data_IF_944684999008
#
_entry.id   IF_944684999008
#
_cell.length_a   1.000
_cell.length_b   1.000
_cell.length_c   1.000
_cell.angle_alpha   90.00
_cell.angle_beta   90.00
_cell.angle_gamma   90.00
#
_symmetry.space_group_name_H-M   'P 1'
#
loop_
_entity.id
_entity.type
_entity.pdbx_description
1 polymer ?
#
# COMPACT_ATOMS: atom_id res chain seq x y z
N UNK A 1 -4.17 -7.61 16.95
CA UNK A 1 -3.81 -7.39 15.42
C UNK A 1 -4.69 -8.69 15.01
N UNK A 2 -5.51 -7.76 14.23
CA UNK A 2 -6.62 -8.68 13.25
C UNK A 2 -5.51 -9.21 12.26
N UNK A 3 -5.72 -10.55 12.01
CA UNK A 3 -5.04 -11.33 10.64
C UNK A 3 -5.16 -10.44 9.30
N UNK A 4 -4.37 -10.36 8.64
CA UNK A 4 -4.46 -9.58 7.56
C UNK A 4 -4.15 -9.82 5.97
N UNK A 5 -5.06 -10.17 5.15
CA UNK A 5 -4.04 -10.39 3.76
C UNK A 5 -3.94 -8.68 2.97
N UNK A 6 -2.98 -8.93 1.99
CA UNK A 6 -3.55 -7.65 0.98
C UNK A 6 -3.00 -8.12 -0.75
N UNK A 7 -3.24 -7.20 -1.41
CA UNK A 7 -2.83 -7.33 -2.53
C UNK A 7 -2.14 -6.42 -2.61
N UNK A 8 -0.59 -6.56 -3.28
CA UNK A 8 0.02 -5.29 -3.80
C UNK A 8 0.59 -5.18 -5.15
N UNK A 9 1.49 -4.05 -5.61
CA UNK A 9 2.24 -4.54 -6.58
C UNK A 9 3.58 -4.40 -6.18
N UNK A 10 4.56 -4.76 -6.73
CA UNK A 10 6.17 -5.27 -6.33
C UNK A 10 6.99 -4.83 -7.78
N UNK A 11 7.51 -4.01 -7.89
CA UNK A 11 8.86 -3.88 -7.94
C UNK A 11 10.42 -3.87 -7.72
N UNK A 12 10.89 -4.51 -7.75
CA UNK A 12 12.31 -4.66 -6.91
C UNK A 12 11.77 -4.79 -5.29
N UNK A 13 12.45 -4.04 -4.93
CA UNK A 13 12.09 -3.80 -3.60
C UNK A 13 10.80 -2.95 -3.38
N UNK A 14 10.32 -2.12 -3.96
CA UNK A 14 9.29 -1.07 -4.28
C UNK A 14 8.15 -2.06 -3.78
N UNK A 15 7.10 -1.88 -3.05
CA UNK A 15 5.48 -2.47 -2.76
C UNK A 15 4.92 -1.10 -1.96
N UNK A 16 3.90 -1.46 -3.29
CA UNK A 16 2.55 -0.60 -3.06
C UNK A 16 1.16 -1.38 -2.38
N UNK A 17 1.34 -1.12 -1.80
CA UNK A 17 -0.27 -1.85 -1.21
C UNK A 17 -1.65 -1.31 -1.60
N UNK A 18 -2.59 -2.29 -2.31
CA UNK A 18 -3.80 -1.96 -3.07
C UNK A 18 -5.06 -2.09 -2.17
N UNK A 19 -5.31 -3.35 -1.48
CA UNK A 19 -6.40 -3.13 -0.90
C UNK A 19 -5.97 -4.62 0.34
N UNK A 20 -6.71 -4.23 1.18
CA UNK A 20 -6.82 -5.37 2.34
C UNK A 20 -7.87 -6.32 2.32
N UNK A 21 -7.92 -7.74 3.34
CA UNK A 21 -8.56 -8.49 3.34
C UNK A 21 -8.50 -8.74 4.69
N UNK A 22 -9.36 -8.66 5.48
CA UNK A 22 -9.41 -8.90 7.18
C UNK A 22 -10.43 -10.35 7.51
N UNK A 23 -9.67 -10.46 8.24
CA UNK A 23 -9.94 -12.41 8.31
C UNK A 23 -10.55 -13.48 7.35
N UNK A 24 -10.36 -13.17 5.91
CA UNK A 24 -10.80 -13.88 5.08
C UNK A 24 -9.75 -13.81 3.70
N UNK A 25 -9.96 -14.02 2.85
CA UNK A 25 -9.28 -14.31 1.68
C UNK A 25 -10.51 -13.47 0.40
N UNK A 26 -10.77 -12.32 0.06
CA UNK A 26 -11.62 -12.02 -0.41
C UNK A 26 -11.52 -12.66 -1.74
N UNK A 27 -13.05 -13.05 -2.55
CA UNK A 27 -13.29 -13.51 -3.49
C UNK A 27 -13.02 -13.70 -5.40
N UNK A 28 -13.13 -11.91 -5.10
CA UNK A 28 -12.25 -11.65 -6.43
C UNK A 28 -10.78 -12.22 -6.28
N UNK A 29 -9.94 -11.97 -5.16
CA UNK A 29 -8.90 -12.10 -5.34
C UNK A 29 -8.03 -13.33 -5.84
N UNK A 30 -9.45 -14.62 -5.44
CA UNK A 30 -8.83 -15.91 -5.95
C UNK A 30 -9.17 -16.31 -7.30
N UNK A 31 -10.48 -15.52 -8.17
CA UNK A 31 -10.43 -15.24 -9.51
C UNK A 31 -9.04 -15.38 -10.54
N UNK A 32 -8.02 -15.07 -9.75
CA UNK A 32 -6.40 -14.12 -10.40
C UNK A 32 -5.88 -15.43 -10.72
N UNK A 33 -5.93 -16.90 -9.69
CA UNK A 33 -4.73 -17.93 -9.58
C UNK A 33 -5.34 -19.23 -10.37
N UNK A 34 -4.16 -19.84 -10.86
CA UNK A 34 -4.49 -21.22 -11.10
C UNK A 34 -4.16 -22.27 -9.66
N UNK A 35 -4.51 -22.93 -9.84
CA UNK A 35 -3.89 -24.25 -8.69
C UNK A 35 -2.71 -24.44 -8.61
N UNK A 36 -1.97 -24.17 -9.51
CA UNK A 36 -0.08 -24.31 -9.26
C UNK A 36 0.35 -22.93 -8.41
N UNK A 37 -0.34 -22.34 -8.39
CA UNK A 37 -0.15 -20.65 -7.67
C UNK A 37 -0.66 -21.00 -6.29
N UNK A 38 -1.43 -21.57 -5.57
CA UNK A 38 -1.93 -21.85 -4.04
C UNK A 38 -1.15 -23.31 -3.86
N UNK A 39 -0.70 -24.23 -4.85
CA UNK A 39 -0.24 -25.61 -3.97
C UNK A 39 0.68 -25.01 -3.70
N UNK A 40 1.19 -26.09 -2.81
CA UNK A 40 2.33 -26.41 -1.42
C UNK A 40 2.34 -25.29 -0.71
N UNK A 41 1.51 -24.95 0.00
CA UNK A 41 1.82 -23.09 0.94
C UNK A 41 2.82 -23.22 1.65
N UNK A 42 3.29 -24.74 2.14
CA UNK A 42 4.34 -24.11 3.10
C UNK A 42 5.73 -23.61 2.78
N UNK A 43 6.00 -23.80 1.40
CA UNK A 43 7.11 -23.41 0.22
C UNK A 43 6.83 -21.98 -0.53
N UNK A 44 5.47 -22.23 -0.71
CA UNK A 44 5.40 -20.89 -2.06
C UNK A 44 4.91 -19.53 -0.96
N UNK A 45 3.86 -19.56 0.29
CA UNK A 45 3.38 -18.51 1.07
C UNK A 45 4.44 -18.14 1.64
N UNK A 46 5.59 -18.59 2.39
CA UNK A 46 5.68 -18.82 3.71
C UNK A 46 7.65 -17.81 3.16
N UNK A 47 7.64 -18.35 1.34
CA UNK A 47 8.78 -17.38 1.09
C UNK A 47 9.18 -16.78 0.16
N UNK A 48 8.07 -16.61 -1.11
CA UNK A 48 7.77 -16.35 -2.38
C UNK A 48 6.52 -15.39 -2.31
N UNK A 49 5.81 -15.36 -1.94
CA UNK A 49 4.74 -14.90 -1.86
C UNK A 49 3.51 -15.00 -2.89
N UNK A 50 2.45 -15.25 -3.51
CA UNK A 50 1.92 -15.56 -4.39
C UNK A 50 2.09 -14.28 -5.72
N UNK A 51 2.83 -14.39 -6.59
CA UNK A 51 3.48 -13.29 -7.59
C UNK A 51 2.63 -13.52 -9.01
N UNK A 52 1.86 -12.55 -9.29
CA UNK A 52 1.41 -12.97 -10.54
C UNK A 52 2.00 -11.55 -11.70
N UNK A 53 2.57 -11.79 -13.01
CA UNK A 53 2.43 -10.76 -14.09
C UNK A 53 1.16 -10.02 -14.46
N UNK A 54 1.33 -9.14 -14.57
CA UNK A 54 0.45 -7.82 -14.95
C UNK A 54 -0.48 -8.37 -15.94
N UNK A 55 0.00 -9.21 -16.83
CA UNK A 55 -0.44 -9.42 -18.48
C UNK A 55 -1.11 -10.99 -18.29
N UNK A 56 -0.93 -11.58 -17.07
CA UNK A 56 -1.55 -12.80 -16.38
C UNK A 56 -3.07 -12.28 -15.78
N UNK A 57 -2.31 -11.39 -14.90
CA UNK A 57 -3.78 -10.83 -14.25
C UNK A 57 -5.00 -10.53 -15.05
N UNK A 58 -4.38 -9.50 -15.74
CA UNK A 58 -5.50 -9.09 -17.47
C UNK A 58 -6.11 -10.27 -17.81
N UNK A 59 -5.33 -10.86 -18.43
CA UNK A 59 -6.42 -11.96 -18.78
C UNK A 59 -7.14 -12.71 -17.90
N UNK A 60 -7.02 -13.38 -16.97
CA UNK A 60 -7.33 -13.83 -16.05
C UNK A 60 -8.62 -12.66 -15.58
N UNK A 61 -8.55 -11.49 -15.45
CA UNK A 61 -9.72 -10.90 -15.36
C UNK A 61 -10.48 -10.76 -16.63
N UNK A 62 -10.23 -10.69 -17.63
CA UNK A 62 -10.82 -10.40 -18.69
C UNK A 62 -11.92 -11.76 -18.91
N UNK A 63 -11.28 -13.13 -18.38
CA UNK A 63 -11.83 -14.57 -18.57
C UNK A 63 -12.57 -14.76 -17.46
N UNK A 64 -12.29 -14.56 -16.26
CA UNK A 64 -13.14 -14.62 -14.93
C UNK A 64 -14.32 -13.66 -14.56
N UNK A 65 -14.56 -12.45 -15.38
CA UNK A 65 -15.73 -12.15 -15.71
C UNK A 65 -16.67 -12.68 -15.97
N UNK A 66 -16.73 -13.21 -16.93
CA UNK A 66 -17.75 -13.90 -17.66
C UNK A 66 -19.08 -15.11 -16.38
N UNK A 67 -17.65 -15.76 -15.34
CA UNK A 67 -17.93 -16.39 -14.50
C UNK A 67 -19.06 -15.24 -13.05
N UNK A 68 -18.64 -14.02 -13.55
CA UNK A 68 -19.53 -13.45 -12.47
C UNK A 68 -20.71 -12.47 -13.26
N UNK A 69 -20.66 -12.32 -14.19
CA UNK A 69 -22.13 -11.82 -15.17
C UNK A 69 -22.88 -12.94 -15.20
N UNK A 70 -22.31 -14.39 -15.16
CA UNK A 70 -23.43 -15.83 -15.04
C UNK A 70 -24.08 -15.80 -13.62
N UNK A 71 -23.09 -15.81 -12.55
CA UNK A 71 -23.38 -16.32 -11.33
C UNK A 71 -23.68 -15.16 -10.16
N UNK A 72 -22.95 -13.90 -10.43
CA UNK A 72 -23.17 -12.52 -9.59
C UNK A 72 -23.05 -11.47 -10.40
N UNK A 73 -23.92 -11.40 -11.22
CA UNK A 73 -24.06 -9.96 -11.88
C UNK A 73 -24.15 -8.84 -11.25
N UNK A 74 -24.76 -8.56 -10.12
CA UNK A 74 -24.74 -7.58 -8.98
C UNK A 74 -23.41 -6.83 -9.12
N UNK A 75 -22.30 -7.89 -8.69
CA UNK A 75 -21.20 -7.66 -8.28
C UNK A 75 -20.09 -7.22 -9.75
N UNK A 76 -20.42 -7.28 -10.50
CA UNK A 76 -20.05 -6.97 -12.37
C UNK A 76 -19.10 -5.95 -11.98
N UNK A 77 -20.43 -4.60 -12.04
CA UNK A 77 -20.06 -3.49 -11.46
C UNK A 77 -18.19 -3.02 -11.08
N UNK A 78 -18.36 -3.67 -9.82
CA UNK A 78 -17.58 -3.30 -8.91
C UNK A 78 -16.47 -4.09 -9.04
N UNK A 79 -16.59 -5.37 -9.57
CA UNK A 79 -15.19 -6.35 -9.91
C UNK A 79 -14.57 -5.34 -10.90
N UNK A 80 -15.35 -4.97 -11.70
CA UNK A 80 -14.52 -3.75 -13.43
C UNK A 80 -13.86 -2.94 -12.78
N UNK A 81 -14.73 -2.10 -11.82
CA UNK A 81 -14.45 -0.91 -11.10
C UNK A 81 -12.66 -1.49 -10.69
N UNK A 82 -12.85 -2.41 -9.76
CA UNK A 82 -11.47 -3.46 -8.80
C UNK A 82 -10.89 -3.63 -10.53
N UNK A 83 -11.03 -4.31 -10.87
CA UNK A 83 -9.96 -4.29 -11.90
C UNK A 83 -9.49 -2.99 -12.55
N UNK A 84 -10.07 -2.11 -12.99
CA UNK A 84 -9.36 -1.25 -13.41
C UNK A 84 -8.79 -0.35 -12.64
N UNK A 85 -9.39 -0.35 -11.70
CA UNK A 85 -7.87 0.54 -9.98
C UNK A 85 -6.73 -0.13 -9.67
N UNK A 86 -6.87 -1.73 -9.99
CA UNK A 86 -5.75 -2.08 -10.10
C UNK A 86 -4.55 -1.85 -10.99
N UNK A 87 -5.24 -1.65 -12.52
CA UNK A 87 -4.36 -1.18 -13.50
C UNK A 87 -3.91 -0.19 -13.42
N UNK A 88 -5.05 0.67 -13.40
CA UNK A 88 -4.78 2.39 -13.17
C UNK A 88 -3.36 2.88 -12.22
N UNK A 89 -3.18 1.89 -11.19
CA UNK A 89 -1.55 1.93 -10.52
C UNK A 89 -0.77 1.26 -10.82
N UNK A 90 -0.47 0.15 -12.06
CA UNK A 90 0.32 -0.16 -12.67
C UNK A 90 1.29 0.64 -12.76
N UNK A 91 2.98 0.02 -12.67
CA UNK A 91 4.18 0.45 -13.15
C UNK A 91 4.73 -0.24 -14.10
N UNK A 92 5.46 0.04 -15.13
CA UNK A 92 6.33 -0.93 -15.76
C UNK A 92 7.82 -1.59 -14.79
N UNK A 93 7.75 -2.78 -15.03
CA UNK A 93 8.32 -3.79 -14.29
C UNK A 93 7.71 -4.51 -12.82
N UNK A 94 6.02 -4.13 -12.70
CA UNK A 94 5.74 -4.46 -11.79
C UNK A 94 4.90 -5.98 -11.66
N UNK A 95 4.93 -6.37 -10.71
CA UNK A 95 4.11 -8.10 -10.31
C UNK A 95 2.99 -7.50 -9.52
N UNK A 96 1.40 -8.37 -9.86
CA UNK A 96 0.75 -8.36 -8.47
C UNK A 96 1.12 -9.44 -7.73
N UNK A 97 1.28 -8.86 -6.39
CA UNK A 97 1.95 -10.00 -5.18
C UNK A 97 0.30 -9.96 -4.18
N UNK A 98 -0.08 -11.22 -3.95
CA UNK A 98 -1.11 -11.72 -3.03
C UNK A 98 -0.07 -11.97 -1.47
N UNK A 99 -0.48 -11.58 -0.27
CA UNK A 99 -0.31 -11.73 0.85
C UNK A 99 -1.38 -12.01 0.88
N UNK A 100 -1.29 -13.57 1.87
CA UNK A 100 -2.39 -14.41 2.45
C UNK A 100 -2.09 -14.71 3.93
N UNK A 101 -0.59 -15.00 4.24
CA UNK A 101 0.11 -15.85 5.72
C UNK A 101 -0.96 -15.98 6.48
N UNK A 102 -1.42 -14.58 6.81
CA UNK A 102 -1.77 -14.58 8.23
C UNK A 102 -3.24 -15.60 8.55
N UNK A 103 -3.87 -14.90 7.35
CA UNK A 103 -5.33 -14.94 6.77
C UNK A 103 -5.45 -16.70 6.94
N UNK A 104 -4.32 -17.23 5.84
CA UNK A 104 -4.26 -18.75 5.59
C UNK A 104 -4.08 -19.81 6.74
N UNK A 105 -2.85 -19.26 7.67
CA UNK A 105 -2.69 -19.87 8.68
C UNK A 105 -3.86 -19.97 9.70
N UNK A 106 -4.78 -19.69 9.87
CA UNK A 106 -5.91 -19.41 10.71
C UNK A 106 -6.25 -20.90 10.81
N UNK A 107 -6.39 -21.84 9.45
CA UNK A 107 -7.08 -22.66 9.67
C UNK A 107 -6.06 -24.15 9.52
N UNK A 108 -4.92 -23.67 9.43
CA UNK A 108 -3.90 -24.39 9.04
C UNK A 108 -3.56 -24.19 6.90
N UNK A 109 -2.35 -24.03 6.93
CA UNK A 109 -1.86 -23.91 5.46
C UNK A 109 -2.06 -24.80 4.65
N UNK A 110 -2.41 -26.20 4.72
CA UNK A 110 -2.95 -27.37 4.19
C UNK A 110 -4.36 -27.61 3.96
N UNK A 111 -5.06 -27.07 4.88
CA UNK A 111 -6.50 -26.79 4.78
C UNK A 111 -6.58 -25.37 3.62
N UNK A 112 -5.97 -24.59 4.34
CA UNK A 112 -6.39 -23.20 3.11
C UNK A 112 -5.75 -23.70 1.99
N UNK A 113 -5.09 -24.38 1.52
CA UNK A 113 -4.31 -23.94 0.26
C UNK A 113 -5.46 -25.50 -0.56
N UNK A 114 -6.26 -26.52 0.31
CA UNK A 114 -6.82 -27.45 -0.24
C UNK A 114 -8.38 -26.05 -0.53
N UNK A 115 -8.60 -25.90 0.30
CA UNK A 115 -10.03 -25.11 0.07
C UNK A 115 -9.68 -23.97 -1.13
N UNK A 116 -8.60 -23.38 -1.07
CA UNK A 116 -8.44 -22.08 -2.58
C UNK A 116 -8.32 -22.92 -4.06
N UNK A 117 -7.72 -24.17 -3.76
CA UNK A 117 -7.89 -25.32 -5.41
C UNK A 117 -9.28 -25.72 -5.07
N UNK A 118 -10.17 -25.77 -4.46
CA UNK A 118 -11.65 -26.58 -4.60
C UNK A 118 -12.32 -24.96 -5.42
N UNK A 119 -11.69 -23.61 -4.90
CA UNK A 119 -12.69 -22.79 -4.86
C UNK A 119 -12.27 -22.80 -6.56
N UNK A 120 -11.19 -22.55 -6.81
CA UNK A 120 -10.18 -22.48 -8.30
C UNK A 120 -10.95 -23.36 -9.31
N UNK A 121 -10.68 -24.86 -9.03
CA UNK A 121 -11.76 -25.13 -9.55
C UNK A 121 -13.16 -25.12 -9.94
N UNK A 122 -14.08 -24.59 -8.74
CA UNK A 122 -15.50 -24.23 -9.39
C UNK A 122 -16.03 -23.27 -9.91
N UNK A 123 -14.85 -22.21 -10.10
CA UNK A 123 -14.83 -21.04 -10.77
C UNK A 123 -14.70 -21.61 -11.79
N UNK A 124 -13.63 -22.10 -12.37
CA UNK A 124 -13.38 -22.90 -13.90
C UNK A 124 -14.22 -24.05 -14.56
N UNK A 125 -14.80 -24.40 -13.52
CA UNK A 125 -16.19 -25.61 -14.28
C UNK A 125 -17.37 -25.07 -14.33
N UNK A 126 -16.97 -23.60 -13.75
CA UNK A 126 -18.58 -22.69 -13.56
C UNK A 126 -19.55 -23.26 -12.65
N UNK A 127 -19.17 -23.90 -11.80
CA UNK A 127 -20.04 -24.56 -10.20
C UNK A 127 -20.13 -23.74 -8.87
N UNK A 128 -20.50 -22.42 -8.85
CA UNK A 128 -20.72 -21.80 -7.81
C UNK A 128 -21.39 -22.52 -6.52
N UNK A 129 -22.17 -23.35 -6.55
CA UNK A 129 -22.53 -24.04 -5.84
C UNK A 129 -21.45 -24.43 -4.84
N UNK A 130 -20.23 -25.08 -5.28
CA UNK A 130 -19.40 -25.69 -4.89
C UNK A 130 -18.24 -24.75 -3.86
N UNK A 131 -18.45 -23.74 -4.09
CA UNK A 131 -17.45 -22.20 -3.73
C UNK A 131 -17.71 -22.83 -2.17
N UNK A 132 -16.78 -22.42 -1.43
CA UNK A 132 -16.41 -21.92 0.36
C UNK A 132 -17.15 -20.70 1.02
N UNK A 133 -17.67 -19.77 -0.12
CA UNK A 133 -17.95 -18.74 -0.25
C UNK A 133 -19.17 -18.29 -0.65
N UNK A 134 -20.32 -17.20 -0.13
CA UNK A 134 -21.19 -16.94 -1.23
C UNK A 134 -21.05 -15.47 -2.33
N UNK A 135 -21.74 -15.93 -3.36
CA UNK A 135 -21.31 -15.15 -4.02
C UNK A 135 -22.75 -13.97 -4.29
N UNK A 136 -23.47 -14.31 -3.09
CA UNK A 136 -24.88 -13.27 -2.98
C UNK A 136 -24.59 -12.66 -1.44
N UNK A 137 -23.27 -12.45 -0.88
CA UNK A 137 -23.28 -11.92 0.59
C UNK A 137 -23.89 -10.53 0.39
N UNK A 138 -24.29 -9.44 0.96
CA UNK A 138 -24.68 -8.54 1.66
C UNK A 138 -23.58 -7.49 1.55
N UNK A 139 -22.47 -7.88 1.76
CA UNK A 139 -21.38 -6.94 2.04
C UNK A 139 -20.20 -7.30 0.75
N UNK A 140 -20.60 -6.88 0.01
CA UNK A 140 -19.38 -7.29 -1.43
C UNK A 140 -18.12 -6.60 -0.79
N UNK A 141 -18.24 -5.67 -0.72
CA UNK A 141 -16.78 -5.11 -0.49
C UNK A 141 -16.09 -5.76 0.44
N UNK A 142 -16.17 -5.95 1.95
CA UNK A 142 -15.63 -7.15 2.56
C UNK A 142 -15.32 -8.32 1.57
N UNK A 143 -16.24 -9.12 1.22
CA UNK A 143 -16.34 -10.74 0.95
C UNK A 143 -15.38 -10.60 -0.40
N UNK A 144 -15.75 -9.65 -1.01
CA UNK A 144 -15.26 -9.88 -2.70
C UNK A 144 -14.03 -9.17 -3.24
N UNK A 145 -14.30 -7.77 -2.63
CA UNK A 145 -13.06 -7.14 -3.20
C UNK A 145 -12.03 -6.30 -1.90
N UNK A 146 -12.05 -6.31 -0.95
CA UNK A 146 -11.36 -5.86 0.77
C UNK A 146 -11.26 -4.48 0.45
N UNK A 147 -10.99 -4.10 1.52
CA UNK A 147 -10.82 -2.91 2.02
C UNK A 147 -9.51 -2.22 0.80
N UNK A 148 -9.40 -0.61 0.13
CA UNK A 148 -8.54 -0.20 -0.31
C UNK A 148 -8.20 0.25 1.27
N UNK A 149 -6.55 0.08 1.27
CA UNK A 149 -6.23 0.56 2.32
C UNK A 149 -6.17 1.65 3.41
N UNK A 150 -7.23 1.20 4.21
CA UNK A 150 -8.12 1.72 5.17
C UNK A 150 -7.42 2.85 6.12
N UNK A 151 -6.09 2.68 6.14
CA UNK A 151 -4.93 3.41 7.17
C UNK A 151 -4.38 4.89 5.84
N UNK A 152 -4.62 4.39 4.82
CA UNK A 152 -4.01 5.04 4.08
C UNK A 152 -4.46 5.47 2.63
N UNK A 153 -6.34 6.08 2.82
CA UNK A 153 -6.92 6.88 1.64
C UNK A 153 -6.12 7.88 0.79
N UNK A 154 -5.18 8.82 1.62
CA UNK A 154 -4.14 9.53 0.70
C UNK A 154 -2.95 8.81 0.37
N UNK A 155 -2.94 8.00 0.48
CA UNK A 155 -1.63 7.00 -0.22
C UNK A 155 -2.71 6.18 -1.56
N UNK A 156 -3.61 6.36 -2.39
CA UNK A 156 -4.22 5.68 -2.91
C UNK A 156 -3.84 7.17 -4.31
N UNK A 157 -3.92 6.12 -5.54
CA UNK A 157 -4.13 7.30 -6.71
C UNK A 157 -5.23 8.43 -6.67
N UNK A 158 -5.10 9.09 -7.35
CA UNK A 158 -5.98 10.09 -7.45
C UNK A 158 -7.75 9.17 -8.07
N UNK A 159 -7.35 8.56 -9.29
CA UNK A 159 -8.53 7.46 -9.89
C UNK A 159 -8.28 6.36 -9.06
N UNK A 160 -9.19 6.35 -7.67
CA UNK A 160 -8.99 5.25 -7.06
C UNK A 160 -10.65 4.51 -6.88
N UNK A 161 -10.77 3.12 -6.07
CA UNK A 161 -11.67 2.83 -6.41
C UNK A 161 -13.08 3.24 -5.59
N UNK A 162 -12.39 4.54 -4.44
CA UNK A 162 -13.23 5.36 -3.60
C UNK A 162 -14.19 5.95 -4.47
N UNK A 163 -14.14 6.49 -5.49
CA UNK A 163 -14.73 7.50 -6.20
C UNK A 163 -15.68 6.84 -7.47
N UNK A 164 -15.76 5.27 -7.05
CA UNK A 164 -16.59 4.69 -8.51
C UNK A 164 -18.19 4.31 -7.19
N UNK A 165 -18.84 4.52 -8.85
CA UNK A 165 -20.26 4.83 -7.86
C UNK A 165 -20.75 3.16 -6.81
N UNK A 166 -20.84 2.22 -7.90
CA UNK A 166 -20.13 0.93 -7.57
C UNK A 166 -19.89 0.13 -5.99
N UNK A 167 -18.49 0.92 -5.57
CA UNK A 167 -18.05 0.69 -4.24
C UNK A 167 -19.06 1.67 -3.74
N UNK A 168 -19.34 2.93 -3.87
CA UNK A 168 -20.23 3.76 -3.02
C UNK A 168 -21.46 3.40 -2.76
N UNK A 169 -21.92 2.51 -3.99
CA UNK A 169 -23.19 2.53 -3.45
C UNK A 169 -23.49 0.63 -2.66
N UNK A 170 -22.21 -0.28 -2.69
CA UNK A 170 -21.96 -0.99 -1.77
C UNK A 170 -21.66 -0.62 -0.61
N UNK A 171 -20.45 0.71 0.07
CA UNK A 171 -20.51 0.83 0.78
C UNK A 171 -21.95 1.67 1.71
N UNK A 172 -22.47 2.25 0.66
CA UNK A 172 -24.38 2.32 1.83
C UNK A 172 -25.21 1.38 1.94
N UNK A 173 -24.85 0.22 1.41
CA UNK A 173 -25.73 -0.47 1.92
C UNK A 173 -24.86 -1.53 2.95
N UNK A 174 -23.77 -1.11 3.58
CA UNK A 174 -22.95 -1.87 4.44
C UNK A 174 -23.51 -0.78 6.07
N UNK A 175 -23.52 0.81 5.52
CA UNK A 175 -23.50 1.50 6.74
C UNK A 175 -24.62 1.75 6.75
N UNK A 176 -26.16 1.29 6.66
CA UNK A 176 -27.71 1.15 6.86
C UNK A 176 -28.06 2.66 6.73
N UNK A 177 -29.42 3.24 7.62
CA UNK A 177 -29.88 4.23 7.52
C UNK A 177 -29.28 5.22 8.30
N UNK A 178 -28.58 4.83 9.55
CA UNK A 178 -28.24 5.68 10.34
C UNK A 178 -26.51 6.54 10.58
N UNK A 179 -25.72 5.90 9.94
CA UNK A 179 -24.30 6.36 9.53
C UNK A 179 -24.10 6.91 8.32
N UNK A 180 -25.40 6.87 7.25
CA UNK A 180 -25.31 8.00 6.03
C UNK A 180 -24.90 9.38 6.52
N UNK A 181 -26.30 9.82 7.17
CA UNK A 181 -26.29 11.21 8.06
C UNK A 181 -25.36 11.60 8.04
N UNK A 182 -24.26 11.07 8.97
CA UNK A 182 -22.66 11.58 9.06
C UNK A 182 -21.91 12.18 8.06
N UNK A 183 -21.83 11.14 7.35
CA UNK A 183 -20.90 10.88 6.22
C UNK A 183 -21.67 11.90 4.71
N UNK A 184 -22.60 12.05 4.38
CA UNK A 184 -23.25 12.81 3.77
C UNK A 184 -22.51 14.39 4.59
N UNK A 185 -23.06 14.55 5.50
CA UNK A 185 -22.03 15.87 5.90
C UNK A 185 -20.67 15.56 5.79
N UNK A 186 -19.62 14.74 6.15
CA UNK A 186 -18.56 15.05 5.59
C UNK A 186 -17.88 15.11 4.64
N UNK A 187 -18.97 14.42 3.17
CA UNK A 187 -18.53 14.32 2.15
C UNK A 187 -18.88 15.72 1.29
N UNK A 188 -20.68 16.45 2.08
CA UNK A 188 -20.05 17.83 2.01
C UNK A 188 -18.97 18.71 2.41
N UNK A 189 -18.73 18.52 3.37
CA UNK A 189 -17.72 19.13 4.31
C UNK A 189 -16.03 19.47 3.38
N UNK A 190 -15.95 18.11 3.13
CA UNK A 190 -14.77 17.68 2.23
C UNK A 190 -14.87 18.71 0.57
N UNK A 191 -15.95 18.72 -0.28
CA UNK A 191 -15.90 19.37 -1.47
C UNK A 191 -15.60 20.64 -1.57
N UNK A 192 -16.54 21.39 -0.08
CA UNK A 192 -16.22 23.13 0.18
C UNK A 192 -15.41 23.25 0.75
N UNK A 193 -14.86 22.44 1.29
CA UNK A 193 -13.05 22.61 1.48
C UNK A 193 -12.15 22.35 0.35
N UNK A 194 -12.09 21.74 -0.78
CA UNK A 194 -11.50 21.92 -1.59
C UNK A 194 -11.88 23.37 -2.19
N UNK A 195 -13.22 22.98 -3.17
CA UNK A 195 -13.41 24.80 -3.52
C UNK A 195 -12.68 26.09 -2.79
N UNK A 196 -12.97 25.84 -1.52
CA UNK A 196 -12.47 27.01 -0.68
C UNK A 196 -11.07 26.82 -1.24
N UNK A 197 -10.05 26.00 -0.89
CA UNK A 197 -8.90 25.27 -1.30
C UNK A 197 -8.76 25.61 -2.93
N UNK A 198 -8.89 26.27 -4.15
CA UNK A 198 -8.90 26.45 -4.96
C UNK A 198 -9.30 27.73 -5.03
N UNK A 199 -10.63 28.49 -4.26
CA UNK A 199 -10.77 30.19 -4.32
C UNK A 199 -9.90 30.86 -3.61
N UNK A 200 -9.00 30.00 -2.91
CA UNK A 200 -7.76 30.95 -1.55
C UNK A 200 -6.44 30.83 -2.67
N UNK A 201 -6.43 29.56 -3.65
CA UNK A 201 -5.12 29.77 -4.21
C UNK A 201 -5.56 31.05 -5.59
N UNK A 202 -6.72 30.78 -5.93
CA UNK A 202 -7.13 32.03 -6.75
C UNK A 202 -7.03 33.23 -6.17
N UNK A 203 -6.81 33.70 -5.17
CA UNK A 203 -7.14 34.68 -4.86
C UNK A 203 -5.48 35.15 -4.05
N UNK A 204 -4.77 34.36 -3.88
CA UNK A 204 -3.37 34.36 -3.45
C UNK A 204 -2.10 34.62 -5.12
N UNK A 205 -3.26 34.22 -6.28
CA UNK A 205 -2.65 34.52 -7.61
C UNK A 205 -2.63 35.90 -7.82
N UNK A 206 -4.14 36.40 -7.90
CA UNK A 206 -4.65 37.53 -7.70
C UNK A 206 -3.85 39.05 -6.52
N UNK A 207 -3.57 38.54 -5.54
CA UNK A 207 -2.53 39.21 -5.12
C UNK A 207 -1.24 39.85 -4.96
N UNK A 208 -0.62 38.35 -5.88
CA UNK A 208 0.87 38.29 -6.38
C UNK A 208 1.00 38.93 -7.12
N UNK A 209 -0.24 39.58 -7.93
CA UNK A 209 -0.09 40.26 -9.43
C UNK A 209 -0.44 41.92 -9.12
N UNK A 210 -1.22 41.85 -7.93
CA UNK A 210 -0.98 43.75 -7.75
C UNK A 210 0.40 43.93 -6.73
N UNK A 211 0.88 43.08 -5.84
CA UNK A 211 2.38 43.42 -4.98
C UNK A 211 3.31 44.02 -6.26
N UNK A 212 3.27 43.07 -7.46
CA UNK A 212 4.34 43.14 -8.30
C UNK A 212 4.15 44.36 -9.35
N UNK A 213 3.04 45.37 -9.07
CA UNK A 213 2.81 46.48 -9.32
C UNK A 213 3.01 47.90 -8.47
N UNK A 214 2.94 47.47 -7.54
CA UNK A 214 3.36 48.34 -6.26
C UNK A 214 5.12 48.58 -5.93
N UNK A 215 5.61 47.66 -6.46
CA UNK A 215 7.04 47.83 -6.56
C UNK A 215 7.63 47.59 -7.21
N UNK A 216 7.36 48.32 -8.48
CA UNK A 216 7.93 49.06 -9.65
C UNK A 216 7.37 49.96 -9.89
N UNK A 217 6.80 51.38 -8.98
CA UNK A 217 7.02 52.80 -8.69
C UNK A 217 7.04 53.30 -7.72
N UNK A 218 7.82 52.74 -6.69
CA UNK A 218 8.48 53.15 -5.71
C UNK A 218 10.00 53.48 -6.13
N UNK A 219 10.58 52.66 -6.86
CA UNK A 219 12.24 52.55 -7.21
C UNK A 219 12.79 53.86 -8.29
N UNK A 220 11.36 54.71 -8.83
CA UNK A 220 12.27 55.46 -9.53
C UNK A 220 12.07 57.36 -9.17
N UNK A 221 12.08 57.12 -7.91
CA UNK A 221 12.26 58.53 -7.24
C UNK A 221 12.57 58.81 -6.04
N UNK A 222 13.56 57.98 -6.13
CA UNK A 222 14.93 58.73 -5.00
C UNK A 222 16.20 58.39 -5.62
N UNK A 223 16.61 58.94 -6.55
CA UNK A 223 17.33 59.62 -7.47
C UNK A 223 17.82 60.71 -6.92
N UNK A 224 18.52 61.74 -5.96
CA UNK A 224 19.13 62.61 -6.22
C UNK A 224 19.37 63.25 -4.71
N UNK A 225 20.63 63.69 -4.48
CA UNK A 225 21.45 64.47 -2.94
C UNK A 225 21.86 63.54 -2.68
N UNK A 226 23.32 63.18 -2.02
CA UNK A 226 24.26 64.28 -2.14
C UNK A 226 25.99 63.96 -1.70
N UNK A 227 26.61 64.14 -2.64
CA UNK A 227 27.81 63.88 -2.85
C UNK A 227 28.93 63.64 -1.83
N UNK A 228 29.98 63.39 -1.56
CA UNK A 228 31.34 63.90 -1.14
C UNK A 228 31.90 63.27 0.20
N UNK A 229 33.26 62.66 0.29
CA UNK A 229 34.20 62.40 1.26
C UNK A 229 34.25 61.33 2.29
N UNK A 230 35.48 60.69 2.43
CA UNK A 230 36.47 60.73 2.32
C UNK A 230 37.23 59.26 3.41
N UNK A 231 38.31 58.69 2.49
CA UNK A 231 38.96 57.75 3.40
C UNK A 231 39.02 56.54 4.26
N UNK A 232 39.33 55.59 4.27
CA UNK A 232 40.50 55.02 4.86
C UNK A 232 40.23 54.45 6.14
N UNK A 233 40.70 53.14 6.82
CA UNK A 233 41.81 52.77 7.45
C UNK A 233 41.19 51.29 7.67
N UNK A 234 42.44 50.52 7.57
CA UNK A 234 42.57 48.93 8.33
C UNK A 234 42.24 49.21 9.92
N UNK A 235 41.58 47.67 10.13
CA UNK A 235 42.71 46.55 11.12
C UNK A 235 42.23 45.89 12.34
N UNK A 236 42.53 44.36 12.35
CA UNK A 236 42.77 43.74 13.03
C UNK A 236 41.59 42.96 14.24
N UNK A 237 41.60 41.89 14.45
CA UNK A 237 41.35 40.63 14.56
C UNK A 237 40.74 40.68 15.92
N UNK A 238 40.08 39.66 16.18
CA UNK A 238 39.37 39.12 17.17
C UNK A 238 40.81 38.95 19.05
N UNK A 239 40.60 38.71 19.85
CA UNK A 239 39.28 37.33 20.37
C UNK A 239 38.64 37.40 21.62
N UNK A 240 37.94 36.23 22.08
CA UNK A 240 37.62 36.01 23.33
C UNK A 240 36.18 35.94 23.95
N UNK A 241 35.61 35.12 24.77
CA UNK A 241 35.73 33.93 25.50
C UNK A 241 34.43 33.27 25.82
N UNK A 242 34.46 31.58 25.82
CA UNK A 242 34.09 31.05 26.87
C UNK A 242 33.00 31.03 28.03
N UNK A 243 32.33 29.65 28.32
CA UNK A 243 31.83 29.59 29.61
C UNK A 243 30.37 28.57 29.29
N UNK A 244 29.69 27.74 29.79
CA UNK A 244 30.98 26.67 30.55
C UNK A 244 29.36 25.94 30.77
N UNK A 245 29.48 24.27 30.53
CA UNK A 245 28.82 23.16 31.21
C UNK A 245 27.29 23.59 31.89
N UNK A 246 26.67 22.38 32.08
CA UNK A 246 26.12 21.11 32.08
C UNK A 246 25.08 20.50 31.94
N UNK A 247 25.79 18.87 31.69
CA UNK A 247 25.07 17.83 31.67
C UNK A 247 24.07 17.31 32.32
N UNK A 248 22.74 17.28 32.38
CA UNK A 248 21.86 16.29 33.20
C UNK A 248 21.47 15.23 31.89
N UNK A 249 21.66 13.83 32.89
CA UNK A 249 21.24 12.50 32.06
C UNK A 249 20.06 11.98 32.44
N UNK A 250 19.15 11.76 32.18
CA UNK A 250 17.88 10.57 32.14
C UNK A 250 18.00 9.71 31.34
N UNK A 251 19.24 8.83 30.82
CA UNK A 251 18.92 7.49 30.23
C UNK A 251 19.13 6.25 31.29
N UNK A 252 18.09 6.05 31.34
CA UNK A 252 17.46 4.64 32.12
C UNK A 252 18.14 3.24 31.13
N UNK A 253 19.20 2.69 32.00
CA UNK A 253 19.53 1.24 30.79
C UNK A 253 18.41 0.29 31.00
N UNK A 254 18.66 -0.49 29.75
CA UNK A 254 18.86 -1.77 30.15
C UNK A 254 19.28 -2.83 28.86
N UNK A 255 20.72 -3.50 29.30
CA UNK A 255 20.88 -4.28 28.11
C UNK A 255 21.56 -5.01 27.23
N UNK A 256 22.74 -5.12 27.00
CA UNK A 256 23.53 -5.82 26.14
C UNK A 256 23.25 -7.01 25.55
N UNK A 257 22.44 -6.98 24.35
CA UNK A 257 22.10 -8.37 23.62
C UNK A 257 23.79 -8.67 22.60
N UNK A 258 24.41 -9.80 24.17
CA UNK A 258 25.54 -10.46 23.70
C UNK A 258 25.12 -11.77 22.40
N UNK A 259 25.27 -11.43 21.46
CA UNK A 259 24.64 -12.29 20.22
C UNK A 259 25.59 -13.98 20.94
N UNK A 260 25.22 -14.95 21.57
CA UNK A 260 25.36 -15.95 21.31
C UNK A 260 24.64 -16.66 20.39
N UNK A 261 25.59 -17.11 19.68
CA UNK A 261 25.42 -18.35 19.06
C UNK A 261 25.13 -19.62 19.07
N UNK A 262 23.76 -20.22 19.10
CA UNK A 262 23.36 -21.63 19.89
C UNK A 262 24.30 -22.64 18.96
N UNK A 263 24.77 -23.19 20.62
CA UNK A 263 25.90 -24.60 20.48
C UNK A 263 25.70 -25.45 18.85
N UNK A 264 24.10 -25.31 18.81
CA UNK A 264 23.81 -26.54 17.62
C UNK A 264 24.57 -25.80 16.50
N UNK A 265 24.37 -24.40 16.03
CA UNK A 265 25.14 -23.95 15.14
C UNK A 265 26.58 -24.68 14.32
N UNK A 266 27.24 -24.52 15.81
CA UNK A 266 28.63 -24.92 15.87
C UNK A 266 29.15 -26.38 15.14
N UNK A 267 27.73 -27.34 15.80
CA UNK A 267 27.95 -28.58 15.54
C UNK A 267 27.67 -29.13 13.80
N UNK A 268 26.51 -28.25 13.55
CA UNK A 268 26.26 -28.13 12.10
C UNK A 268 27.85 -27.32 11.25
N UNK A 269 28.34 -26.62 11.54
CA UNK A 269 29.42 -26.17 10.95
C UNK A 269 30.32 -26.76 10.83
N UNK A 270 30.39 -28.02 11.88
CA UNK A 270 31.97 -28.94 11.66
C UNK A 270 31.46 -30.05 10.96
N UNK A 271 29.93 -30.56 10.91
CA UNK A 271 29.88 -31.42 9.79
C UNK A 271 29.65 -31.07 8.41
N UNK A 272 29.55 -29.34 8.11
CA UNK A 272 29.53 -29.34 6.71
C UNK A 272 31.19 -28.96 6.32
N UNK A 273 31.90 -28.68 7.25
CA UNK A 273 33.08 -29.12 7.28
C UNK A 273 33.63 -30.37 6.95
N UNK A 274 33.53 -31.06 7.64
CA UNK A 274 33.82 -32.60 7.32
C UNK A 274 33.29 -32.97 6.11
N UNK A 275 31.97 -32.62 5.70
CA UNK A 275 31.26 -32.96 4.60
C UNK A 275 32.23 -32.73 3.46
N UNK A 276 32.47 -31.56 3.06
CA UNK A 276 33.32 -30.69 2.03
C UNK A 276 34.92 -31.65 1.97
N UNK A 277 35.20 -31.68 3.36
CA UNK A 277 37.08 -32.53 3.12
C UNK A 277 36.49 -34.02 2.78
N UNK A 278 35.57 -34.66 2.66
CA UNK A 278 35.10 -35.94 2.67
C UNK A 278 34.95 -35.94 1.22
N UNK A 279 34.22 -34.97 0.40
CA UNK A 279 34.13 -35.01 -0.90
C UNK A 279 35.69 -34.58 -2.00
N UNK A 280 36.20 -33.54 -1.47
CA UNK A 280 37.26 -32.99 -2.03
C UNK A 280 38.45 -34.51 -1.71
N UNK A 281 38.59 -35.89 -0.49
CA UNK A 281 39.36 -36.41 -0.60
C UNK A 281 38.72 -37.94 -1.55
N UNK A 282 37.43 -37.68 -2.16
CA UNK A 282 36.96 -38.90 -2.32
C UNK A 282 37.26 -38.56 -3.88
N UNK A 283 37.86 -37.17 -4.40
CA UNK A 283 37.77 -36.58 -5.53
C UNK A 283 39.46 -36.66 -6.00
N UNK A 284 40.25 -37.51 -5.38
CA UNK A 284 41.71 -37.90 -5.23
C UNK A 284 42.14 -38.98 -5.86
#
# INVERSE_FOLDING_TARGET
>A
MANRSYIYLKNGKDVRILTEGVYTIPYFWQLFWDEKDVRMPNILWKKFNILLPIEKFQKKATQNRSFLEKNAPQTLQLYDDFVRYILANVKAGDMLGFDILEVADMDGLTTASRKLIKNIRAIQENQPQELDFSLTEKNVIWSAMGFPDYYASKLLPEDNILDSVAYQDELKKMQGPKDNQEQDQKEKHAQGREENQKQDQEEKQAQGQEENQEQHQEDEQATRKEDEQVQGQENKLAPRKEDEQVLDETGAESKDDEYHIPLRFWFLLVLVIIWVYRLFLANK
#
